data_IF_403336743186
#
_entry.id   IF_403336743186
#
_cell.length_a   1.000
_cell.length_b   1.000
_cell.length_c   1.000
_cell.angle_alpha   90.00
_cell.angle_beta   90.00
_cell.angle_gamma   90.00
#
_symmetry.space_group_name_H-M   'P 1'
#
loop_
_entity.id
_entity.type
_entity.pdbx_description
1 polymer ?
#
# COMPACT_ATOMS: atom_id res chain seq x y z
N UNK A 1 -12.08 -33.90 -17.41
CA UNK A 1 -13.45 -32.42 -17.20
C UNK A 1 -12.27 -31.36 -15.67
N UNK A 2 -11.77 -32.23 -14.69
CA UNK A 2 -11.20 -31.02 -13.46
C UNK A 2 -9.72 -30.28 -13.89
N UNK A 3 -9.28 -30.73 -15.29
CA UNK A 3 -8.13 -29.83 -15.61
C UNK A 3 -8.92 -28.24 -16.12
N UNK A 4 -10.36 -29.01 -16.66
CA UNK A 4 -10.64 -27.18 -17.02
C UNK A 4 -11.15 -26.07 -15.81
N UNK A 5 -11.83 -26.66 -14.79
CA UNK A 5 -12.11 -26.20 -13.97
C UNK A 5 -10.89 -25.26 -13.06
N UNK A 6 -10.20 -26.40 -13.31
CA UNK A 6 -8.44 -25.97 -12.13
C UNK A 6 -7.90 -24.59 -13.06
N UNK A 7 -8.21 -24.50 -14.48
CA UNK A 7 -7.52 -23.75 -15.10
C UNK A 7 -8.14 -22.04 -15.46
N UNK A 8 -9.44 -22.27 -15.63
CA UNK A 8 -10.58 -21.14 -15.19
C UNK A 8 -10.41 -20.44 -13.90
N UNK A 9 -10.40 -21.24 -12.69
CA UNK A 9 -10.00 -20.28 -11.60
C UNK A 9 -8.71 -19.63 -11.48
N UNK A 10 -7.75 -20.05 -12.12
CA UNK A 10 -6.43 -19.76 -11.88
C UNK A 10 -6.01 -18.21 -12.99
N UNK A 11 -6.77 -18.40 -14.26
CA UNK A 11 -7.25 -17.70 -14.83
C UNK A 11 -8.05 -16.02 -14.14
N UNK A 12 -8.89 -16.65 -13.03
CA UNK A 12 -9.89 -15.67 -12.44
C UNK A 12 -9.02 -15.09 -11.42
N UNK A 13 -8.66 -15.81 -10.72
CA UNK A 13 -7.35 -15.76 -9.38
C UNK A 13 -5.96 -14.37 -10.20
N UNK A 14 -5.31 -14.79 -11.18
CA UNK A 14 -4.73 -14.17 -12.31
C UNK A 14 -5.27 -12.20 -12.20
N UNK A 15 -6.36 -12.38 -12.95
CA UNK A 15 -6.93 -11.32 -13.55
C UNK A 15 -7.54 -10.36 -12.00
N UNK A 16 -7.82 -10.97 -10.93
CA UNK A 16 -8.12 -10.32 -10.07
C UNK A 16 -6.78 -9.41 -9.12
N UNK A 17 -5.65 -10.49 -9.12
CA UNK A 17 -4.45 -9.84 -8.00
C UNK A 17 -4.09 -8.87 -9.54
N UNK A 18 -4.13 -9.05 -10.70
CA UNK A 18 -3.73 -7.79 -11.71
C UNK A 18 -4.49 -6.34 -11.51
N UNK A 19 -5.89 -7.03 -11.65
CA UNK A 19 -7.10 -5.66 -11.20
C UNK A 19 -6.66 -5.13 -9.58
N UNK A 20 -6.22 -5.62 -8.97
CA UNK A 20 -5.97 -5.35 -6.92
C UNK A 20 -4.26 -4.72 -7.56
N UNK A 21 -3.28 -4.77 -8.46
CA UNK A 21 -2.58 -4.09 -8.63
C UNK A 21 -2.51 -2.76 -9.41
N UNK A 22 -3.37 -3.15 -10.03
CA UNK A 22 -3.92 -1.38 -11.16
C UNK A 22 -4.20 -0.50 -10.25
N UNK A 23 -5.38 -1.28 -9.42
CA UNK A 23 -6.02 -0.20 -7.94
C UNK A 23 -5.23 0.66 -7.44
N UNK A 24 -3.74 -0.46 -6.66
CA UNK A 24 -2.51 -0.30 -6.20
C UNK A 24 -1.98 1.20 -6.46
N UNK A 25 -1.61 1.02 -7.87
CA UNK A 25 -0.56 1.74 -8.61
C UNK A 25 -1.76 3.23 -8.85
N UNK A 26 -2.34 3.46 -8.86
CA UNK A 26 -3.67 4.32 -9.28
C UNK A 26 -3.57 4.68 -7.32
N UNK A 27 -4.09 4.40 -6.52
CA UNK A 27 -4.59 4.81 -5.29
C UNK A 27 -3.16 5.20 -4.41
N UNK A 28 -2.17 4.44 -5.04
CA UNK A 28 -1.36 4.63 -3.64
C UNK A 28 -0.01 3.98 -4.06
N UNK A 29 0.66 4.46 -5.36
CA UNK A 29 2.00 3.84 -5.77
C UNK A 29 3.39 3.24 -4.92
N UNK A 30 3.32 3.99 -3.89
CA UNK A 30 4.28 3.95 -2.81
C UNK A 30 3.81 2.05 -1.59
N UNK A 31 2.70 1.69 -2.26
CA UNK A 31 2.29 0.50 -1.58
C UNK A 31 2.69 -0.37 -2.91
N UNK A 32 2.52 -0.32 -4.03
CA UNK A 32 2.96 -1.47 -5.32
C UNK A 32 4.40 -2.18 -4.72
N UNK A 33 5.14 -1.82 -4.45
CA UNK A 33 6.65 -2.44 -3.64
C UNK A 33 6.25 -3.62 -2.84
N UNK A 34 5.43 -2.93 -1.76
CA UNK A 34 5.32 -3.82 -0.87
C UNK A 34 4.05 -5.11 -0.84
N UNK A 35 3.69 -5.09 -2.13
CA UNK A 35 2.09 -6.24 -2.49
C UNK A 35 3.18 -6.80 -3.30
N UNK A 36 4.17 -6.70 -4.34
CA UNK A 36 5.27 -7.41 -5.01
C UNK A 36 5.90 -8.06 -4.24
N UNK A 37 6.66 -7.82 -3.37
CA UNK A 37 7.24 -8.21 -1.65
C UNK A 37 6.31 -9.08 -1.13
N UNK A 38 5.04 -9.25 -0.99
CA UNK A 38 4.09 -10.36 -0.43
C UNK A 38 3.62 -11.24 -1.17
N UNK A 39 4.20 -10.80 -2.86
CA UNK A 39 3.56 -11.74 -3.19
C UNK A 39 4.67 -12.62 -3.77
N UNK A 40 6.15 -11.95 -3.75
CA UNK A 40 7.50 -12.65 -3.88
C UNK A 40 7.79 -13.80 -2.59
N UNK A 41 7.09 -13.28 -1.16
CA UNK A 41 7.89 -14.37 -0.63
C UNK A 41 7.25 -14.90 0.25
N UNK A 42 5.60 -14.70 0.25
CA UNK A 42 4.26 -15.25 0.83
C UNK A 42 4.41 -15.08 2.31
N UNK A 43 5.73 -13.93 3.05
CA UNK A 43 5.73 -13.91 4.20
C UNK A 43 6.13 -12.80 4.50
N UNK A 44 5.77 -12.18 5.81
CA UNK A 44 5.93 -10.93 6.45
C UNK A 44 7.52 -10.45 6.68
N UNK A 45 8.33 -11.44 7.28
CA UNK A 45 9.43 -11.15 8.02
C UNK A 45 10.37 -11.22 6.46
N UNK A 46 10.56 -12.03 5.64
CA UNK A 46 11.23 -12.14 4.06
C UNK A 46 10.78 -10.95 3.39
N UNK A 47 9.34 -10.50 3.39
CA UNK A 47 8.98 -9.26 2.68
C UNK A 47 9.67 -8.27 3.28
N UNK A 48 9.64 -8.12 4.39
CA UNK A 48 11.03 -6.84 4.90
C UNK A 48 12.04 -6.50 4.89
N UNK A 49 12.22 -7.78 4.55
CA UNK A 49 14.09 -8.30 4.55
C UNK A 49 14.03 -7.75 3.06
N UNK A 50 13.56 -8.39 1.94
CA UNK A 50 13.33 -8.19 0.90
C UNK A 50 13.50 -6.95 0.37
N UNK A 51 12.32 -5.41 1.32
CA UNK A 51 12.17 -4.42 0.62
C UNK A 51 13.34 -3.56 1.84
N UNK A 52 14.39 -4.05 2.36
CA UNK A 52 14.89 -3.75 3.09
C UNK A 52 14.90 -2.68 4.18
N UNK A 53 13.50 -3.12 4.75
CA UNK A 53 13.32 -2.33 5.74
C UNK A 53 12.73 -3.00 7.02
N UNK A 54 12.67 -2.07 8.37
CA UNK A 54 12.88 -3.10 9.83
C UNK A 54 11.21 -3.95 9.89
N UNK A 55 10.96 -4.67 10.38
CA UNK A 55 9.74 -5.28 10.46
C UNK A 55 8.46 -4.18 10.94
N UNK A 56 9.08 -3.75 11.98
CA UNK A 56 7.80 -2.78 12.74
C UNK A 56 7.36 -1.60 11.62
N UNK A 57 8.79 -1.26 10.45
CA UNK A 57 8.34 -0.88 9.12
C UNK A 57 7.02 -1.37 8.24
N UNK A 58 7.72 -2.53 8.03
CA UNK A 58 7.07 -3.39 7.18
C UNK A 58 5.82 -3.54 7.61
N UNK A 59 5.35 -3.57 8.76
CA UNK A 59 4.17 -3.47 9.51
C UNK A 59 2.99 -2.34 9.34
N UNK A 60 3.49 -1.59 9.10
CA UNK A 60 3.13 -0.30 8.71
C UNK A 60 2.65 -0.03 7.32
N UNK A 61 3.87 -0.49 6.34
CA UNK A 61 3.65 -0.62 4.82
C UNK A 61 2.32 -1.85 5.45
N UNK A 62 2.32 -3.06 5.43
CA UNK A 62 1.51 -3.96 5.36
C UNK A 62 0.19 -3.29 5.37
N UNK A 63 -0.04 -2.91 6.67
CA UNK A 63 -1.20 -2.48 7.49
C UNK A 63 -2.08 -1.58 6.22
N UNK A 64 -1.16 -0.64 5.61
CA UNK A 64 -2.17 0.52 4.47
C UNK A 64 -1.94 -0.87 2.99
N UNK A 65 -1.31 -1.61 2.58
CA UNK A 65 -1.84 -2.73 1.93
C UNK A 65 -3.17 -3.43 2.34
N UNK A 66 -3.11 -3.87 3.44
CA UNK A 66 -4.70 -4.76 4.27
C UNK A 66 -5.67 -3.64 3.79
N UNK A 67 -5.59 -2.31 4.18
CA UNK A 67 -6.30 -1.20 3.96
C UNK A 67 -6.88 -0.54 2.66
N UNK A 68 -6.08 -0.96 1.38
CA UNK A 68 -6.44 -1.04 -0.05
C UNK A 68 -7.24 -1.80 -0.55
N UNK A 69 -6.60 -3.12 0.27
CA UNK A 69 -7.44 -4.88 -0.24
C UNK A 69 -8.74 -4.67 0.36
N UNK A 70 -9.21 -3.88 1.44
CA UNK A 70 -10.74 -3.42 1.96
C UNK A 70 -11.35 -2.38 0.89
N UNK A 71 -10.86 -1.73 0.65
CA UNK A 71 -11.24 -0.37 -0.22
C UNK A 71 -11.48 -1.09 -1.87
N UNK A 72 -10.72 -1.57 -2.19
CA UNK A 72 -10.66 -2.53 -3.20
C UNK A 72 -12.40 -3.60 -3.59
N UNK A 73 -11.71 -4.14 -2.42
CA UNK A 73 -12.93 -5.53 -2.30
C UNK A 73 -14.37 -4.66 -1.63
N UNK A 74 -14.92 -3.68 -1.23
CA UNK A 74 -15.49 -2.87 -0.78
C UNK A 74 -16.50 -1.77 -1.78
N UNK A 75 -15.70 -1.40 -2.63
CA UNK A 75 -15.88 0.03 -3.53
C UNK A 75 -15.92 1.10 -2.87
N UNK A 76 -15.27 1.42 -1.93
CA UNK A 76 -15.28 1.98 -0.71
C UNK A 76 -14.10 3.00 -1.51
N UNK A 77 -14.42 4.65 -1.53
CA UNK A 77 -13.08 5.42 -1.68
C UNK A 77 -12.05 5.43 -0.49
N UNK A 78 -10.62 5.40 -1.36
CA UNK A 78 -9.52 5.38 -0.45
C UNK A 78 -9.27 6.99 0.27
N UNK A 79 -8.94 6.57 1.47
CA UNK A 79 -9.07 7.56 2.28
C UNK A 79 -7.86 8.39 1.91
N UNK A 80 -7.57 9.79 1.57
CA UNK A 80 -6.33 10.69 1.14
C UNK A 80 -5.25 10.61 2.91
N UNK A 81 -3.82 9.81 2.37
CA UNK A 81 -3.48 10.75 3.46
C UNK A 81 -3.60 11.37 3.97
N UNK A 82 -3.10 11.89 5.06
CA UNK A 82 -3.21 13.43 5.37
C UNK A 82 -1.34 13.74 5.58
N UNK A 83 -1.01 14.93 4.84
CA UNK A 83 0.00 15.58 4.61
C UNK A 83 0.41 16.01 5.84
N UNK A 84 1.76 15.69 6.50
CA UNK A 84 2.35 16.26 7.23
C UNK A 84 1.74 17.51 7.69
N UNK A 85 1.49 17.76 9.12
CA UNK A 85 1.38 19.13 9.26
C UNK A 85 2.00 20.08 9.22
N UNK A 86 1.95 21.33 8.31
CA UNK A 86 2.54 21.86 8.41
C UNK A 86 3.06 22.95 9.17
N UNK A 87 4.33 23.01 10.22
CA UNK A 87 4.83 23.81 11.30
C UNK A 87 4.45 25.31 11.04
N UNK A 88 3.35 25.76 10.92
CA UNK A 88 3.83 27.44 10.90
C UNK A 88 5.11 27.94 11.18
N UNK A 89 5.92 28.68 10.24
CA UNK A 89 7.10 29.46 11.02
C UNK A 89 6.65 30.30 11.83
N UNK A 90 7.19 30.28 13.07
CA UNK A 90 6.48 31.25 13.56
C UNK A 90 7.53 32.63 13.17
N UNK A 91 6.92 33.41 12.76
CA UNK A 91 7.38 34.81 12.49
C UNK A 91 7.53 35.28 13.60
N UNK A 92 9.39 35.52 13.90
CA UNK A 92 10.33 36.54 14.71
C UNK A 92 9.76 37.90 14.36
N UNK A 93 8.71 38.34 14.29
CA UNK A 93 8.50 39.75 14.87
C UNK A 93 9.62 40.66 16.19
N UNK A 94 10.98 41.06 15.19
CA UNK A 94 11.35 41.59 16.89
C UNK A 94 10.92 43.18 16.54
N UNK A 95 10.30 43.76 17.39
CA UNK A 95 9.98 45.14 17.21
C UNK A 95 10.82 45.81 17.29
N UNK A 96 11.02 47.13 16.09
CA UNK A 96 11.80 47.51 16.00
C UNK A 96 11.49 48.76 17.36
N UNK A 97 12.00 48.96 18.13
CA UNK A 97 11.80 50.33 19.15
C UNK A 97 12.22 51.38 19.13
N UNK A 98 12.08 52.53 18.37
CA UNK A 98 12.98 53.96 18.52
C UNK A 98 12.14 54.37 19.74
#
# INVERSE_FOLDING_TARGET
RTAQKACQKQSHDKAFVQEFLNFVRREDAKALPTVEALMTTGTGGEAAYWLGVAELEFDRLHTRVRHLARCFVSGEPVPKQRRPYKKRRESSACELVG
#
